data_IF_475447683799
#
_entry.id   IF_475447683799
#
_cell.length_a   1.000
_cell.length_b   1.000
_cell.length_c   1.000
_cell.angle_alpha   90.00
_cell.angle_beta   90.00
_cell.angle_gamma   90.00
#
_symmetry.space_group_name_H-M   'P 1'
#
loop_
_entity.id
_entity.type
_entity.pdbx_description
1 polymer ?
#
# COMPACT_ATOMS: atom_id res chain seq x y z
N UNK A 1 -11.37 14.49 4.22
CA UNK A 1 -10.87 14.44 5.44
C UNK A 1 -10.77 15.31 6.24
N UNK A 2 -10.37 15.87 7.17
CA UNK A 2 -9.41 16.99 7.96
C UNK A 2 -7.79 15.91 8.64
N UNK A 3 -7.50 16.93 8.28
CA UNK A 3 -5.53 16.24 9.07
C UNK A 3 -6.22 15.74 10.46
N UNK A 4 -6.51 16.31 11.73
CA UNK A 4 -6.41 15.61 13.00
C UNK A 4 -7.19 14.21 12.87
N UNK A 5 -8.18 14.54 11.89
CA UNK A 5 -9.11 12.86 11.74
C UNK A 5 -8.17 11.49 11.68
N UNK A 6 -6.89 11.73 10.87
CA UNK A 6 -6.09 10.85 10.66
C UNK A 6 -5.52 9.66 12.31
N UNK A 7 -5.76 10.47 13.07
CA UNK A 7 -5.43 9.77 14.78
C UNK A 7 -6.57 9.10 14.84
N UNK A 8 -7.47 9.01 14.50
CA UNK A 8 -8.65 7.78 14.49
C UNK A 8 -8.97 6.90 13.68
N UNK A 9 -8.66 5.45 13.95
CA UNK A 9 -8.44 4.32 13.12
C UNK A 9 -9.54 4.57 12.21
N UNK A 10 -11.48 4.44 13.11
CA UNK A 10 -12.53 4.13 12.83
C UNK A 10 -12.73 5.23 11.78
N UNK A 11 -12.44 6.85 12.22
CA UNK A 11 -12.54 7.41 10.88
C UNK A 11 -11.79 7.53 9.62
N UNK A 12 -10.37 7.10 9.86
CA UNK A 12 -9.52 6.55 8.68
C UNK A 12 -10.64 5.47 7.94
N UNK A 13 -11.09 4.85 8.60
CA UNK A 13 -11.72 3.68 7.87
C UNK A 13 -13.27 3.70 7.69
N UNK A 14 -13.95 4.42 7.93
CA UNK A 14 -15.29 5.03 7.41
C UNK A 14 -15.12 6.27 6.80
N UNK A 15 -14.39 7.09 6.85
CA UNK A 15 -14.29 8.07 5.76
C UNK A 15 -13.28 8.31 4.57
N UNK A 16 -12.33 8.09 5.35
CA UNK A 16 -11.05 8.40 4.03
C UNK A 16 -11.19 6.70 3.25
N UNK A 17 -11.42 5.87 3.21
CA UNK A 17 -11.46 4.83 2.76
C UNK A 17 -12.07 4.58 1.67
N UNK A 18 -13.60 4.65 1.88
CA UNK A 18 -14.30 5.31 1.31
C UNK A 18 -14.50 6.53 0.05
N UNK A 19 -13.79 7.40 0.54
CA UNK A 19 -13.50 8.44 -0.31
C UNK A 19 -12.38 7.82 -1.21
N UNK A 20 -11.25 7.55 -0.65
CA UNK A 20 -10.37 6.93 -1.32
C UNK A 20 -10.68 5.80 -2.71
N UNK A 21 -11.73 4.92 -1.95
CA UNK A 21 -12.12 4.12 -3.02
C UNK A 21 -12.75 4.99 -4.49
N UNK A 22 -13.83 5.51 -4.02
CA UNK A 22 -14.36 6.68 -4.71
C UNK A 22 -13.71 7.16 -5.92
N UNK A 23 -12.01 7.71 -5.04
CA UNK A 23 -11.37 8.20 -6.50
C UNK A 23 -11.01 6.96 -7.38
N UNK A 24 -10.37 6.12 -6.58
CA UNK A 24 -9.62 5.50 -7.47
C UNK A 24 -10.87 4.30 -8.94
N UNK A 25 -12.34 4.41 -7.99
CA UNK A 25 -13.41 4.10 -9.05
C UNK A 25 -13.31 4.76 -10.53
N UNK A 26 -13.41 6.22 -10.20
CA UNK A 26 -13.19 7.26 -10.93
C UNK A 26 -11.87 7.21 -11.93
N UNK A 27 -11.24 7.41 -11.37
CA UNK A 27 -9.58 7.46 -11.88
C UNK A 27 -9.20 6.22 -12.91
N UNK A 28 -9.58 4.81 -12.69
CA UNK A 28 -9.65 3.84 -13.12
C UNK A 28 -10.75 3.17 -13.92
N UNK A 29 -11.71 4.30 -14.06
CA UNK A 29 -13.25 3.54 -14.74
C UNK A 29 -13.69 2.24 -14.27
N UNK A 30 -13.74 2.10 -13.52
CA UNK A 30 -13.59 0.91 -12.26
C UNK A 30 -14.84 0.54 -11.47
N UNK A 31 -16.07 -0.51 -11.60
CA UNK A 31 -17.11 -0.18 -10.64
C UNK A 31 -17.07 -0.98 -9.79
N UNK A 32 -16.13 -1.58 -9.04
CA UNK A 32 -15.60 -2.22 -7.60
C UNK A 32 -13.88 -2.02 -7.21
N UNK A 33 -14.19 -1.40 -5.86
CA UNK A 33 -12.93 -1.03 -5.25
C UNK A 33 -13.31 -1.71 -3.94
N UNK A 34 -12.13 -2.05 -3.05
CA UNK A 34 -12.02 -2.38 -1.99
C UNK A 34 -10.44 -2.15 -1.16
N UNK A 35 -10.78 -1.01 -0.80
CA UNK A 35 -9.61 -0.79 0.42
C UNK A 35 -9.28 -1.98 1.21
N UNK A 36 -8.41 -2.60 1.13
CA UNK A 36 -7.89 -3.82 2.22
C UNK A 36 -7.54 -3.35 3.50
N UNK A 37 -6.57 -2.35 3.83
CA UNK A 37 -5.68 -2.06 4.92
C UNK A 37 -5.09 -0.71 4.63
N UNK A 38 -4.36 0.00 5.48
CA UNK A 38 -3.82 1.78 5.64
C UNK A 38 -2.60 1.66 6.48
N UNK A 39 -1.62 2.02 5.99
CA UNK A 39 -0.63 2.55 7.35
C UNK A 39 -0.71 3.96 7.47
N UNK A 40 -1.27 4.81 8.71
CA UNK A 40 -0.37 6.10 8.60
C UNK A 40 0.64 6.33 9.29
N UNK A 41 1.67 6.83 8.38
CA UNK A 41 3.13 6.98 8.70
C UNK A 41 3.87 8.58 9.18
N UNK A 42 4.30 8.42 10.49
CA UNK A 42 4.80 9.72 10.89
C UNK A 42 6.47 9.44 11.53
N UNK A 43 6.87 10.24 10.62
CA UNK A 43 8.12 10.15 10.92
C UNK A 43 8.88 10.42 12.16
N UNK A 44 9.28 9.60 12.87
CA UNK A 44 10.19 10.40 14.48
C UNK A 44 11.66 10.93 14.19
N UNK A 45 11.98 11.71 14.68
CA UNK A 45 13.39 12.46 14.37
C UNK A 45 14.62 11.37 14.46
N UNK A 46 14.81 10.62 15.04
CA UNK A 46 15.58 9.13 15.44
C UNK A 46 15.50 8.15 13.94
N UNK A 47 14.24 8.37 13.32
CA UNK A 47 14.62 7.16 12.51
C UNK A 47 15.52 7.96 11.12
N UNK A 48 16.56 7.04 10.77
CA UNK A 48 15.83 5.33 10.85
C UNK A 48 17.11 5.01 11.74
N UNK A 49 17.54 5.65 12.82
CA UNK A 49 18.00 4.60 13.87
C UNK A 49 17.44 3.96 14.57
N UNK A 50 17.38 2.32 14.85
CA UNK A 50 16.87 1.83 15.90
C UNK A 50 17.52 2.37 17.20
N UNK A 51 16.23 3.01 18.04
CA UNK A 51 16.32 3.20 19.27
C UNK A 51 16.35 1.70 20.30
N UNK A 52 15.86 0.67 19.85
CA UNK A 52 15.66 -0.30 21.12
C UNK A 52 14.29 0.17 21.38
N UNK A 53 13.57 0.84 20.90
CA UNK A 53 12.13 0.76 21.61
C UNK A 53 11.18 0.92 20.19
N UNK A 54 9.93 0.42 20.39
CA UNK A 54 8.88 0.76 19.31
C UNK A 54 8.29 2.09 18.95
N UNK A 55 8.20 2.75 17.30
CA UNK A 55 7.77 3.82 17.31
C UNK A 55 6.30 3.77 17.41
N UNK A 56 5.70 5.30 18.03
CA UNK A 56 4.19 5.14 17.91
C UNK A 56 3.98 5.39 16.57
N UNK A 57 3.84 5.68 15.69
CA UNK A 57 3.31 5.65 14.64
C UNK A 57 4.20 4.45 13.49
N UNK A 58 3.78 4.19 12.27
CA UNK A 58 4.59 3.22 11.56
C UNK A 58 6.06 4.42 10.50
N UNK A 59 7.17 4.00 10.47
CA UNK A 59 7.99 4.65 9.89
C UNK A 59 8.06 4.46 8.44
N UNK A 60 8.89 5.27 7.50
CA UNK A 60 8.92 5.33 6.21
C UNK A 60 9.30 4.00 6.08
N UNK A 61 9.10 2.99 5.08
CA UNK A 61 9.34 1.72 4.55
C UNK A 61 10.73 1.83 3.84
N UNK A 62 12.11 1.84 3.90
CA UNK A 62 12.58 1.43 3.43
C UNK A 62 13.76 0.94 2.64
N UNK A 63 12.91 -0.37 3.01
CA UNK A 63 13.58 -1.50 1.91
C UNK A 63 12.70 -1.27 0.94
N UNK A 64 13.09 -1.55 -0.32
CA UNK A 64 12.48 -1.42 -1.56
C UNK A 64 11.64 -3.05 -1.56
N UNK A 65 10.37 -2.68 -1.57
CA UNK A 65 8.97 -3.99 -1.69
C UNK A 65 7.97 -3.83 -2.77
N UNK A 66 7.28 -4.99 -2.87
CA UNK A 66 6.26 -5.13 -3.06
C UNK A 66 5.33 -5.27 -2.13
N UNK A 67 4.06 -5.06 -1.92
CA UNK A 67 3.30 -5.18 -0.40
C UNK A 67 2.77 -6.81 -0.79
N UNK A 68 2.78 -7.26 -1.93
CA UNK A 68 1.82 -8.43 -1.69
C UNK A 68 2.71 -9.67 -3.08
N UNK A 69 2.60 -10.97 -3.12
CA UNK A 69 2.75 -11.26 -3.62
C UNK A 69 1.50 -12.00 -5.23
N UNK A 70 1.73 -12.13 -5.68
CA UNK A 70 0.04 -12.47 -6.75
C UNK A 70 -0.42 -13.57 -6.25
N UNK A 71 0.43 -14.28 -5.30
CA UNK A 71 -0.48 -15.63 -4.20
C UNK A 71 -0.85 -15.17 -2.87
N UNK A 72 -0.33 -14.55 -2.41
CA UNK A 72 -1.19 -13.51 -1.44
C UNK A 72 -2.61 -12.78 -1.64
N UNK A 73 -2.57 -11.94 -3.19
CA UNK A 73 -3.48 -11.00 -3.37
C UNK A 73 -4.30 -12.31 -3.67
N UNK A 74 -4.50 -13.07 -4.05
CA UNK A 74 -5.25 -14.58 -4.34
C UNK A 74 -5.96 -14.72 -3.22
N UNK A 75 -4.89 -15.16 -2.39
CA UNK A 75 -5.58 -16.04 -1.06
C UNK A 75 -6.35 -14.44 -0.61
N UNK A 76 -6.25 -13.35 -0.04
CA UNK A 76 -6.82 -12.46 0.06
C UNK A 76 -8.25 -12.43 -0.33
N UNK A 77 -8.25 -12.24 -1.75
CA UNK A 77 -9.55 -12.97 -2.44
C UNK A 77 -10.79 -13.80 -1.91
N UNK A 78 -10.21 -14.95 -1.74
CA UNK A 78 -10.23 -16.14 -1.25
C UNK A 78 -10.25 -15.97 0.02
N UNK A 79 -10.35 -15.91 0.66
CA UNK A 79 -10.06 -15.19 2.13
C UNK A 79 -11.99 -14.45 2.36
N UNK A 80 -11.78 -13.28 1.72
CA UNK A 80 -12.89 -12.12 1.93
C UNK A 80 -13.96 -12.91 1.34
N UNK A 81 -14.11 -13.52 0.29
CA UNK A 81 -15.47 -13.93 -1.00
C UNK A 81 -15.95 -15.59 -0.13
N UNK A 82 -14.87 -16.64 0.05
CA UNK A 82 -15.35 -17.60 -0.22
C UNK A 82 -15.53 -18.31 -1.25
N UNK A 83 -16.58 -19.32 -1.25
CA UNK A 83 -17.10 -20.00 -2.65
C UNK A 83 -17.33 -19.20 -3.57
N UNK A 84 -17.56 -17.52 -3.91
CA UNK A 84 -17.88 -16.62 -4.60
C UNK A 84 -16.08 -15.89 -5.24
N UNK A 85 -15.23 -16.57 -4.06
CA UNK A 85 -13.99 -15.97 -5.06
C UNK A 85 -13.66 -16.21 -5.94
N UNK A 86 -13.63 -17.43 -6.48
CA UNK A 86 -13.66 -17.88 -7.72
C UNK A 86 -13.76 -17.16 -9.09
N UNK A 87 -14.66 -16.85 -8.73
CA UNK A 87 -15.68 -16.12 -9.79
C UNK A 87 -15.17 -14.77 -10.04
N UNK A 88 -14.75 -13.73 -9.10
CA UNK A 88 -14.22 -12.48 -9.01
C UNK A 88 -12.77 -12.48 -9.60
N UNK A 89 -11.97 -14.07 -9.16
CA UNK A 89 -10.48 -14.52 -9.73
C UNK A 89 -10.44 -14.22 -11.12
N UNK A 90 -11.82 -15.23 -11.81
CA UNK A 90 -11.69 -15.16 -13.10
C UNK A 90 -12.04 -14.28 -13.93
N UNK A 91 -12.64 -13.12 -13.32
CA UNK A 91 -13.36 -11.75 -14.00
C UNK A 91 -12.59 -10.71 -13.87
N UNK A 92 -11.25 -10.58 -13.35
CA UNK A 92 -10.27 -9.74 -13.28
C UNK A 92 -9.90 -8.86 -12.26
N UNK A 93 -8.68 -8.54 -11.65
CA UNK A 93 -8.06 -7.79 -10.37
C UNK A 93 -7.38 -7.29 -10.77
N UNK A 94 -6.63 -6.26 -9.95
CA UNK A 94 -5.64 -5.86 -9.94
C UNK A 94 -5.68 -5.01 -7.80
N UNK A 95 -4.30 -5.32 -7.16
CA UNK A 95 -3.77 -4.40 -6.71
C UNK A 95 -3.68 -2.96 -6.67
N UNK A 96 -4.04 -2.00 -6.49
CA UNK A 96 -3.76 -0.67 -6.73
C UNK A 96 -2.63 -0.47 -5.00
N UNK A 97 -2.25 0.17 -5.16
CA UNK A 97 -1.55 1.26 -4.41
C UNK A 97 -2.39 2.77 -3.95
N UNK A 98 -2.09 2.97 -3.16
CA UNK A 98 -2.30 4.65 -2.64
C UNK A 98 -1.34 4.96 -1.71
N UNK A 99 -0.98 6.12 -2.25
CA UNK A 99 -0.13 6.90 -1.27
C UNK A 99 -0.13 8.73 -1.48
N UNK A 100 -0.55 9.20 0.04
CA UNK A 100 -0.77 10.76 -0.33
C UNK A 100 -0.02 11.25 1.29
N UNK A 101 0.51 12.60 0.80
CA UNK A 101 0.85 13.64 1.98
C UNK A 101 -0.01 13.68 3.00
N UNK A 102 0.23 13.76 4.16
CA UNK A 102 -1.09 14.33 5.06
C UNK A 102 -1.31 15.89 5.65
N UNK A 103 0.18 16.28 5.94
CA UNK A 103 0.52 17.56 6.81
C UNK A 103 0.66 18.52 6.14
N UNK A 104 1.73 18.42 4.78
CA UNK A 104 2.80 19.23 4.17
C UNK A 104 3.24 18.91 2.38
N UNK A 105 3.86 19.40 2.12
CA UNK A 105 4.55 18.97 1.16
C UNK A 105 5.75 17.92 1.41
N UNK A 106 6.01 16.67 0.50
CA UNK A 106 7.23 15.91 1.04
C UNK A 106 8.86 16.20 0.23
N UNK A 107 9.16 16.44 1.77
CA UNK A 107 10.89 16.89 0.68
C UNK A 107 11.42 15.79 1.56
N UNK A 108 11.12 15.08 2.96
CA UNK A 108 11.81 14.52 4.12
C UNK A 108 11.35 13.25 3.73
N UNK A 109 12.14 12.18 3.28
CA UNK A 109 11.84 10.68 3.24
C UNK A 109 10.61 10.20 1.96
N UNK A 110 11.12 11.07 0.80
CA UNK A 110 9.80 10.87 -0.53
C UNK A 110 9.76 9.41 -1.08
N UNK A 111 8.36 8.68 -1.10
CA UNK A 111 8.48 7.39 -1.76
C UNK A 111 9.41 7.33 -3.15
N UNK A 112 9.87 6.75 -3.57
CA UNK A 112 10.41 5.99 -4.67
C UNK A 112 9.26 5.16 -5.56
N UNK A 113 9.14 5.14 -6.59
CA UNK A 113 8.47 3.99 -6.96
C UNK A 113 9.51 3.54 -8.61
N UNK A 114 9.52 2.66 -8.39
CA UNK A 114 10.68 1.82 -9.97
C UNK A 114 9.39 1.32 -11.03
N UNK A 115 9.93 1.86 -12.63
CA UNK A 115 8.93 1.41 -13.71
C UNK A 115 8.99 -0.38 -13.63
N UNK A 116 7.91 -0.43 -13.60
CA UNK A 116 7.90 -2.05 -13.93
C UNK A 116 8.01 -2.66 -15.24
N UNK A 117 8.82 -2.02 -15.92
CA UNK A 117 9.38 -2.26 -17.65
C UNK A 117 10.58 -2.83 -17.09
N UNK A 118 11.18 -2.08 -16.14
CA UNK A 118 12.92 -1.77 -15.83
C UNK A 118 12.98 -2.94 -14.56
N UNK A 119 11.95 -3.68 -13.94
CA UNK A 119 11.72 -4.94 -13.16
C UNK A 119 11.88 -6.13 -13.48
N UNK A 120 12.14 -7.23 -13.16
CA UNK A 120 12.30 -8.64 -13.45
C UNK A 120 11.95 -9.26 -12.40
N UNK A 121 10.44 -9.99 -12.12
CA UNK A 121 10.60 -10.79 -10.70
C UNK A 121 11.10 -11.91 -10.62
N UNK A 122 11.62 -12.32 -11.28
CA UNK A 122 12.31 -13.56 -10.91
C UNK A 122 13.71 -13.58 -11.08
N UNK A 123 14.51 -12.42 -11.01
CA UNK A 123 15.70 -11.84 -11.12
C UNK A 123 15.84 -11.15 -9.63
N UNK A 124 14.93 -9.85 -9.84
CA UNK A 124 15.38 -9.42 -9.07
C UNK A 124 14.43 -8.94 -7.46
N UNK A 125 13.15 -10.40 -7.72
CA UNK A 125 11.99 -10.01 -6.32
C UNK A 125 12.25 -11.72 -5.40
N UNK A 126 12.04 -11.54 -4.17
CA UNK A 126 12.31 -12.43 -3.60
C UNK A 126 11.01 -12.73 -2.48
N UNK A 127 10.38 -13.41 -3.14
CA UNK A 127 8.89 -13.53 -1.89
C UNK A 127 9.48 -13.84 -0.46
N UNK A 128 8.90 -13.09 0.31
CA UNK A 128 9.16 -12.81 1.91
C UNK A 128 7.78 -13.07 2.79
N UNK A 129 7.87 -13.72 3.65
CA UNK A 129 7.13 -13.39 4.74
C UNK A 129 7.46 -12.14 5.71
N UNK A 130 6.40 -11.19 5.73
CA UNK A 130 5.40 -10.81 6.82
C UNK A 130 4.95 -11.48 8.26
N UNK A 131 5.82 -11.91 9.52
CA UNK A 131 5.26 -12.40 10.22
C UNK A 131 4.45 -11.84 11.35
N UNK A 132 3.25 -12.08 11.95
CA UNK A 132 2.61 -10.91 12.72
C UNK A 132 2.79 -11.87 13.94
N UNK A 133 2.53 -11.73 14.90
CA UNK A 133 1.84 -12.75 16.68
C UNK A 133 0.67 -13.56 16.19
N UNK A 134 -0.40 -13.01 15.24
CA UNK A 134 -1.59 -13.52 14.92
C UNK A 134 -1.78 -13.66 13.45
N UNK A 135 -0.94 -13.07 13.00
CA UNK A 135 -1.02 -13.98 10.72
C UNK A 135 0.27 -13.54 10.55
N UNK A 136 -0.11 -13.64 8.90
CA UNK A 136 1.13 -13.48 8.38
C UNK A 136 0.31 -13.05 6.86
N UNK A 137 1.59 -12.40 6.13
CA UNK A 137 1.01 -12.04 4.76
C UNK A 137 2.68 -12.34 4.01
N UNK A 138 2.66 -12.49 2.91
CA UNK A 138 3.64 -12.45 2.13
C UNK A 138 3.99 -11.49 1.27
N UNK A 139 4.99 -10.76 1.23
CA UNK A 139 5.45 -9.51 0.26
C UNK A 139 6.41 -10.45 -0.52
N UNK A 140 7.00 -9.19 -1.97
CA UNK A 140 8.40 -9.39 -2.35
C UNK A 140 9.33 -8.13 -1.62
N UNK A 141 10.17 -8.63 -1.48
CA UNK A 141 11.85 -7.88 -1.70
C UNK A 141 12.71 -7.84 -2.95
N UNK A 142 13.28 -6.97 -2.71
CA UNK A 142 13.69 -6.09 -4.49
C UNK A 142 15.33 -6.01 -4.22
N UNK A 143 15.68 -7.21 -5.03
CA UNK A 143 17.22 -6.90 -4.85
C UNK A 143 17.75 -6.04 -5.88
N UNK A 144 18.71 -5.32 -5.76
CA UNK A 144 19.42 -4.48 -6.48
C UNK A 144 20.06 -4.74 -7.86
N UNK A 145 19.18 -4.17 -8.71
CA UNK A 145 19.39 -4.56 -10.10
C UNK A 145 19.81 -3.28 -11.13
N UNK A 146 21.44 -2.75 -11.56
CA UNK A 146 21.30 -1.40 -11.88
C UNK A 146 20.69 -0.89 -13.24
N UNK A 147 19.29 -1.61 -13.85
CA UNK A 147 18.98 -1.46 -14.66
C UNK A 147 17.66 -0.83 -14.25
N UNK A 148 16.97 -0.78 -12.99
CA UNK A 148 16.08 -0.33 -12.34
C UNK A 148 15.58 1.29 -12.33
N UNK A 149 15.10 1.29 -12.72
CA UNK A 149 14.40 2.79 -13.20
C UNK A 149 13.90 3.44 -12.02
N UNK A 150 14.04 4.02 -11.13
CA UNK A 150 12.78 4.81 -9.81
C UNK A 150 12.87 6.09 -10.37
N UNK A 151 11.93 6.61 -9.94
CA UNK A 151 11.15 7.79 -9.78
C UNK A 151 9.95 7.89 -8.75
N UNK A 152 10.36 9.26 -8.21
CA UNK A 152 9.77 10.17 -7.20
C UNK A 152 9.30 11.28 -7.46
N UNK A 153 8.02 12.16 -6.93
CA UNK A 153 7.55 13.29 -7.26
C UNK A 153 7.80 14.04 -6.23
N UNK A 154 8.76 15.00 -6.71
CA UNK A 154 9.27 16.14 -5.73
C UNK A 154 8.14 16.96 -5.41
N UNK A 155 8.27 17.09 -3.61
CA UNK A 155 7.52 18.02 -2.98
C UNK A 155 5.98 17.62 -3.43
N UNK A 156 5.87 16.59 -3.73
CA UNK A 156 4.45 16.15 -2.98
C UNK A 156 3.77 16.87 -2.48
N UNK A 157 2.44 16.95 -2.47
CA UNK A 157 1.17 17.86 -1.89
C UNK A 157 0.49 17.16 -1.07
N UNK A 158 -0.25 17.26 -0.49
CA UNK A 158 -1.48 17.32 0.38
C UNK A 158 -3.06 16.87 -0.56
N UNK A 159 -2.77 17.67 -1.66
CA UNK A 159 -3.49 17.40 -2.55
C UNK A 159 -3.55 16.58 -3.94
N UNK A 160 -2.31 15.61 -3.73
CA UNK A 160 -2.01 14.79 -5.12
C UNK A 160 -2.02 13.41 -4.30
N UNK A 161 -2.56 12.52 -4.76
CA UNK A 161 -2.22 11.22 -4.69
C UNK A 161 -2.24 10.49 -5.68
N UNK A 162 -0.82 9.53 -5.46
CA UNK A 162 0.03 8.92 -6.33
C UNK A 162 -0.55 7.39 -5.75
N UNK A 163 -0.89 7.11 -7.23
CA UNK A 163 -1.81 5.43 -7.40
C UNK A 163 -0.58 4.77 -8.51
N UNK A 164 -0.28 3.75 -7.53
CA UNK A 164 0.93 2.71 -8.66
C UNK A 164 0.45 1.16 -7.88
N UNK A 165 0.59 0.71 -9.39
CA UNK A 165 0.14 -1.21 -9.43
C UNK A 165 0.80 -1.90 -8.58
N UNK A 166 0.41 -2.88 -7.78
CA UNK A 166 0.72 -4.39 -7.03
C UNK A 166 0.46 -5.43 -8.29
N UNK A 167 0.58 -6.69 -7.73
CA UNK A 167 0.24 -7.84 -8.51
C UNK A 167 -1.32 -7.61 -9.49
N UNK A 168 -1.47 -7.99 -10.76
CA UNK A 168 -3.01 -8.06 -10.85
C UNK A 168 -3.24 -9.65 -11.48
N UNK A 169 -4.25 -9.56 -11.94
CA UNK A 169 -4.72 -11.36 -12.65
C UNK A 169 -4.04 -11.49 -14.14
N UNK A 170 -3.30 -10.93 -14.73
CA UNK A 170 -3.01 -10.65 -15.85
C UNK A 170 -1.52 -10.91 -16.29
N UNK A 171 -1.12 -10.15 -15.92
CA UNK A 171 0.41 -10.19 -15.52
C UNK A 171 1.04 -10.60 -14.24
N UNK A 172 0.23 -10.96 -13.23
CA UNK A 172 0.87 -11.71 -12.18
C UNK A 172 1.73 -10.23 -11.44
N UNK A 173 3.03 -10.74 -10.91
CA UNK A 173 4.13 -9.56 -10.07
C UNK A 173 4.80 -8.60 -11.29
N UNK A 174 4.07 -9.28 -12.55
CA UNK A 174 5.18 -8.13 -13.74
C UNK A 174 4.49 -6.59 -13.86
N UNK A 175 3.63 -6.83 -13.21
CA UNK A 175 2.35 -5.49 -13.13
C UNK A 175 3.25 -4.60 -12.12
N UNK A 176 3.41 -5.51 -11.01
CA UNK A 176 3.64 -4.32 -9.82
C UNK A 176 4.33 -3.20 -9.85
N UNK A 177 4.46 -2.13 -9.26
CA UNK A 177 6.06 -1.23 -9.09
C UNK A 177 6.48 -1.54 -8.15
N UNK A 178 7.53 -2.21 -7.77
CA UNK A 178 8.55 -2.02 -6.55
C UNK A 178 8.79 -0.52 -6.10
N UNK A 179 8.71 0.07 -4.27
CA UNK A 179 8.48 1.00 -3.83
C UNK A 179 9.26 1.02 -2.57
N UNK A 180 10.03 2.34 -2.81
CA UNK A 180 10.64 2.34 -1.18
C UNK A 180 10.49 3.65 -0.67
N UNK A 181 10.42 4.13 0.35
CA UNK A 181 10.84 5.40 1.43
C UNK A 181 12.51 5.86 0.78
N UNK A 182 12.77 6.86 0.58
CA UNK A 182 14.30 6.99 0.32
C UNK A 182 15.25 8.13 1.31
N UNK A 183 15.98 8.20 1.66
CA UNK A 183 16.27 9.52 2.11
C UNK A 183 17.04 10.31 1.34
N UNK A 184 16.01 11.79 0.89
CA UNK A 184 16.69 12.81 0.32
C UNK A 184 17.57 13.46 0.90
N UNK A 185 17.84 14.49 -0.06
CA UNK A 185 18.92 15.09 0.12
C UNK A 185 17.82 16.67 1.04
N UNK A 186 17.67 17.27 1.96
CA UNK A 186 16.76 17.82 2.70
C UNK A 186 17.70 19.07 3.39
N UNK A 187 17.08 20.20 3.84
CA UNK A 187 17.47 21.41 4.27
C UNK A 187 16.93 21.15 5.90
N UNK A 188 18.30 21.41 6.92
CA UNK A 188 17.59 21.49 8.26
C UNK A 188 16.43 21.94 8.85
N UNK A 189 15.47 22.41 8.32
CA UNK A 189 14.21 22.55 9.06
C UNK A 189 13.14 21.82 7.75
N UNK A 190 13.39 20.86 7.10
CA UNK A 190 12.65 20.25 6.30
C UNK A 190 11.87 19.78 7.45
N UNK A 191 10.35 19.38 7.56
CA UNK A 191 9.41 18.85 7.96
C UNK A 191 9.39 17.48 8.09
N UNK A 192 9.20 17.21 9.21
CA UNK A 192 9.16 15.30 9.21
C UNK A 192 7.62 14.72 8.07
N UNK A 193 7.87 13.18 7.44
CA UNK A 193 7.54 13.21 6.96
C UNK A 193 6.34 12.79 7.56
N UNK A 194 4.85 12.93 7.11
CA UNK A 194 3.82 12.21 7.62
C UNK A 194 2.91 11.51 6.56
N UNK A 195 2.45 10.43 6.16
CA UNK A 195 1.82 10.22 5.21
C UNK A 195 0.65 9.28 5.19
N UNK A 196 0.18 9.08 4.29
CA UNK A 196 -1.07 7.84 4.54
C UNK A 196 -0.35 6.66 3.39
N UNK A 197 0.07 5.30 3.62
CA UNK A 197 -0.53 4.57 2.70
C UNK A 197 -1.72 3.27 2.53
N UNK A 198 -2.10 3.35 1.24
CA UNK A 198 -3.43 2.09 1.35
C UNK A 198 -3.51 1.20 0.35
N UNK A 199 -3.67 0.06 0.34
CA UNK A 199 -3.78 -1.02 -0.76
C UNK A 199 -5.07 -1.49 -0.37
N UNK A 200 -5.79 -1.35 -2.53
CA UNK A 200 -7.17 -1.87 -2.44
C UNK A 200 -6.75 -2.69 -3.21
N UNK A 201 -7.90 -3.60 -3.85
CA UNK A 201 -8.38 -4.62 -4.77
C UNK A 201 -9.37 -3.97 -5.52
N UNK A 202 -8.72 -3.73 -6.74
CA UNK A 202 -9.74 -3.24 -8.08
C UNK A 202 -10.27 -4.77 -8.56
N UNK A 203 -11.68 -4.81 -8.55
CA UNK A 203 -12.35 -6.12 -9.46
C UNK A 203 -12.63 -5.04 -10.91
N UNK A 204 -12.27 -5.41 -12.40
CA UNK A 204 -12.51 -5.34 -13.66
C UNK A 204 -13.66 -6.17 -13.59
N UNK A 205 -14.62 -7.17 -12.89
CA UNK A 205 -16.33 -7.68 -12.84
C UNK A 205 -16.55 -6.64 -12.79
N UNK A 206 -17.83 -6.99 -14.09
CA UNK A 206 -19.34 -6.07 -14.39
C UNK A 206 -20.36 -6.41 -13.74
N UNK A 207 -20.02 -7.67 -12.71
CA UNK A 207 -21.31 -7.52 -11.73
C UNK A 207 -21.68 -6.21 -10.86
N UNK A 208 -22.99 -6.46 -10.46
CA UNK A 208 -23.90 -5.09 -10.26
C UNK A 208 -23.43 -4.96 -8.48
N UNK A 209 -23.22 -6.26 -7.91
CA UNK A 209 -22.56 -5.68 -6.84
C UNK A 209 -21.71 -7.04 -6.45
N UNK A 210 -20.67 -6.64 -5.06
CA UNK A 210 -19.38 -7.79 -5.11
C UNK A 210 -20.49 -8.32 -3.95
N UNK A 211 -19.63 -9.31 -4.17
CA UNK A 211 -20.36 -10.89 -2.98
C UNK A 211 -19.99 -10.12 -1.60
N UNK A 212 -21.00 -10.39 -0.46
CA UNK A 212 -20.65 -10.40 1.03
C UNK A 212 -19.30 -10.90 1.18
N UNK A 213 -18.94 -10.12 1.83
CA UNK A 213 -17.50 -10.38 2.97
C UNK A 213 -17.71 -11.79 3.73
N UNK A 214 -17.45 -12.87 3.44
CA UNK A 214 -17.48 -13.69 4.79
C UNK A 214 -16.44 -13.89 5.53
N UNK A 215 -15.53 -13.12 5.04
CA UNK A 215 -14.00 -13.50 5.87
C UNK A 215 -13.51 -12.26 5.97
N UNK A 216 -11.89 -12.40 7.09
CA UNK A 216 -11.71 -11.16 7.56
C UNK A 216 -9.88 -11.17 7.23
N UNK A 217 -9.28 -9.85 6.96
CA UNK A 217 -7.84 -9.63 6.21
C UNK A 217 -7.40 -9.63 7.71
N UNK A 218 -6.18 -9.73 7.74
CA UNK A 218 -5.58 -9.60 8.76
C UNK A 218 -6.28 -9.43 10.70
N UNK A 219 -5.65 -10.47 11.19
CA UNK A 219 -5.88 -10.42 12.86
C UNK A 219 -6.19 -9.18 13.31
N UNK A 220 -7.24 -8.39 14.00
CA UNK A 220 -7.60 -7.42 14.74
C UNK A 220 -6.59 -6.90 15.26
N UNK A 221 -6.35 -5.73 14.35
CA UNK A 221 -5.94 -4.28 15.06
C UNK A 221 -6.39 -3.72 15.84
N UNK A 222 -7.68 -4.61 16.49
CA UNK A 222 -8.19 -4.13 17.99
C UNK A 222 -7.14 -4.07 19.25
N UNK A 223 -6.14 -4.54 19.36
CA UNK A 223 -5.02 -4.50 20.18
C UNK A 223 -4.01 -2.97 19.94
N UNK A 224 -4.85 -1.98 20.14
CA UNK A 224 -3.81 -1.26 20.96
C UNK A 224 -3.73 -1.36 22.33
N UNK A 225 -2.20 -1.33 22.56
CA UNK A 225 -2.07 -1.38 24.12
C UNK A 225 -2.14 -0.49 24.84
N UNK A 226 -3.35 -0.53 25.97
CA UNK A 226 -3.46 0.71 26.91
C UNK A 226 -1.97 1.40 27.43
#
# INVERSE_FOLDING_TARGET
MPYDAFEDPVKVKQVYCPELAQAIRQQLSVKHVRVIDYSVRRREASFPISTGREFQHAQPASMAHIDFTTEEAVRMITTLYGSAASQLLSQGWAIINAWRPLKHAIKDWPLAVCDKRSFTPDLDGMASDVVYRTWLSENVLIHHNPNQKWFFYPGQTTEQLLLFRGPDSHQGLKAACPHAAFRAEREQDTPLRESIDCRAIVFYSMVDTLPVEVGTLYGLRDHFPS
#
